data_IF_556215293597
#
_entry.id   IF_556215293597
#
_cell.length_a   1.000
_cell.length_b   1.000
_cell.length_c   1.000
_cell.angle_alpha   90.00
_cell.angle_beta   90.00
_cell.angle_gamma   90.00
#
_symmetry.space_group_name_H-M   'P 1'
#
loop_
_entity.id
_entity.type
_entity.pdbx_description
1 polymer ?
#
# COMPACT_ATOMS: atom_id res chain seq x y z
N UNK A 1 0.06 -6.30 -8.97
CA UNK A 1 1.33 -6.55 -7.48
C UNK A 1 1.41 -5.68 -6.45
N UNK A 2 1.54 -4.47 -6.74
CA UNK A 2 1.38 -3.61 -5.29
C UNK A 2 0.11 -3.75 -4.50
N UNK A 3 -1.29 -4.04 -4.64
CA UNK A 3 -1.91 -3.80 -3.74
C UNK A 3 -1.67 -5.35 -2.64
N UNK A 4 -1.25 -6.89 -3.46
CA UNK A 4 -0.79 -7.82 -2.91
C UNK A 4 0.16 -7.15 -1.84
N UNK A 5 1.15 -6.40 -2.52
CA UNK A 5 1.89 -6.41 -1.43
C UNK A 5 1.91 -5.65 -0.04
N UNK A 6 0.87 -4.45 -0.27
CA UNK A 6 0.04 -4.04 0.43
C UNK A 6 -0.29 -4.61 1.72
N UNK A 7 -1.30 -5.74 0.99
CA UNK A 7 -1.84 -6.38 2.03
C UNK A 7 -1.03 -7.33 2.90
N UNK A 8 0.14 -7.88 2.17
CA UNK A 8 0.78 -8.39 2.95
C UNK A 8 1.82 -7.62 4.08
N UNK A 9 2.12 -6.62 3.48
CA UNK A 9 3.10 -6.06 4.78
C UNK A 9 1.87 -5.63 5.69
N UNK A 10 0.55 -5.28 5.71
CA UNK A 10 -0.75 -5.06 6.27
C UNK A 10 -0.98 -6.14 7.27
N UNK A 11 -0.94 -6.81 6.99
CA UNK A 11 -1.08 -8.59 8.11
C UNK A 11 0.06 -8.76 8.60
N UNK A 12 1.21 -8.67 8.20
CA UNK A 12 2.56 -8.76 8.86
C UNK A 12 2.51 -7.66 10.19
N UNK A 13 1.83 -6.68 9.75
CA UNK A 13 2.09 -5.48 10.88
C UNK A 13 1.20 -5.74 12.36
N UNK A 14 0.10 -7.00 11.85
CA UNK A 14 -1.05 -7.33 12.92
C UNK A 14 -1.16 -6.27 13.83
N UNK A 15 -1.76 -4.94 13.77
CA UNK A 15 -1.96 -4.22 14.23
C UNK A 15 -3.80 -4.84 14.92
N UNK A 16 -4.04 -4.48 16.05
CA UNK A 16 -4.79 -4.50 16.67
C UNK A 16 -6.02 -3.41 16.97
N UNK A 17 -5.68 -2.38 16.88
CA UNK A 17 -6.43 -1.01 17.09
C UNK A 17 -6.31 -0.38 15.99
N UNK A 18 -6.86 0.28 15.52
CA UNK A 18 -7.13 1.53 14.74
C UNK A 18 -6.08 2.44 14.67
N UNK A 19 -5.81 2.97 15.68
CA UNK A 19 -4.31 3.98 15.47
C UNK A 19 -3.11 3.03 14.90
N UNK A 20 -2.58 2.01 15.88
CA UNK A 20 -1.88 1.05 14.96
C UNK A 20 -1.88 0.86 14.15
N UNK A 21 -3.07 0.24 13.19
CA UNK A 21 -3.53 0.46 11.70
C UNK A 21 -3.18 1.54 11.02
N UNK A 22 -3.55 2.80 11.36
CA UNK A 22 -3.50 3.83 10.66
C UNK A 22 -1.91 4.29 10.57
N UNK A 23 -0.97 4.09 11.95
CA UNK A 23 0.71 4.07 11.78
C UNK A 23 1.21 3.06 10.86
N UNK A 24 0.41 1.91 10.72
CA UNK A 24 1.23 0.67 10.32
C UNK A 24 0.89 1.20 8.27
N UNK A 25 -0.71 1.53 8.15
CA UNK A 25 -0.35 1.86 7.11
C UNK A 25 0.51 2.95 6.29
N UNK A 26 0.66 4.15 7.12
CA UNK A 26 1.70 5.47 6.71
C UNK A 26 2.82 4.86 6.20
N UNK A 27 3.60 3.60 7.41
CA UNK A 27 4.93 3.13 6.99
C UNK A 27 5.08 2.18 6.30
N UNK A 28 3.53 1.66 5.51
CA UNK A 28 4.07 0.50 4.54
C UNK A 28 3.37 1.39 3.44
N UNK A 29 3.47 2.52 3.72
CA UNK A 29 3.24 3.69 2.08
C UNK A 29 4.76 3.68 1.99
N UNK A 30 5.22 4.23 3.20
CA UNK A 30 6.54 4.85 2.62
C UNK A 30 7.38 3.66 1.82
N UNK A 31 7.18 2.61 1.85
CA UNK A 31 8.07 1.52 0.79
C UNK A 31 7.73 1.09 -0.19
N UNK A 32 6.89 2.06 -0.81
CA UNK A 32 6.69 2.11 -2.51
C UNK A 32 7.21 2.86 -2.94
N UNK A 33 7.61 2.71 -4.18
CA UNK A 33 8.04 3.52 -5.09
C UNK A 33 6.97 4.36 -6.14
N UNK A 34 7.24 5.49 -6.59
CA UNK A 34 6.27 5.96 -7.42
C UNK A 34 5.76 5.37 -8.44
N UNK A 35 7.04 4.33 -9.02
CA UNK A 35 6.87 3.68 -10.32
C UNK A 35 5.62 2.56 -10.02
N UNK A 36 5.91 1.81 -8.56
CA UNK A 36 5.00 0.63 -8.29
C UNK A 36 3.66 1.21 -8.02
N UNK A 37 3.74 2.44 -7.34
CA UNK A 37 2.53 3.18 -7.33
C UNK A 37 1.46 3.34 -8.72
N UNK A 38 2.43 4.21 -9.39
CA UNK A 38 2.07 4.75 -10.87
C UNK A 38 1.45 3.56 -11.79
N UNK A 39 2.44 2.33 -11.85
CA UNK A 39 1.83 0.77 -12.30
C UNK A 39 0.80 0.28 -11.62
N UNK A 40 0.35 0.73 -10.18
CA UNK A 40 -1.00 0.18 -9.94
C UNK A 40 -2.04 0.87 -10.23
N UNK A 41 -1.96 1.85 -10.23
CA UNK A 41 -2.89 3.03 -10.65
C UNK A 41 -2.98 2.96 -12.40
N UNK A 42 -2.26 2.73 -13.40
CA UNK A 42 -2.58 1.92 -14.63
C UNK A 42 -2.91 0.53 -14.52
N UNK A 43 -2.54 0.16 -13.83
CA UNK A 43 -3.42 -1.56 -13.90
C UNK A 43 -4.95 -1.40 -13.21
N UNK A 44 -5.07 -0.67 -12.24
CA UNK A 44 -6.54 -0.52 -11.87
C UNK A 44 -7.09 0.84 -13.52
N UNK A 45 -6.48 0.28 -14.48
CA UNK A 45 -7.36 1.64 -15.70
C UNK A 45 -7.56 3.30 -15.14
N UNK A 46 -6.30 4.15 -13.96
CA UNK A 46 -6.30 5.24 -13.89
C UNK A 46 -5.00 5.64 -14.56
N UNK A 47 -5.47 5.42 -15.79
CA UNK A 47 -3.86 5.86 -16.72
C UNK A 47 -3.90 7.17 -16.17
N UNK A 48 -2.92 8.21 -16.11
CA UNK A 48 -2.56 8.98 -16.10
C UNK A 48 -2.68 9.81 -17.77
N UNK A 49 -3.45 10.55 -18.11
CA UNK A 49 -3.43 11.64 -19.43
C UNK A 49 -1.90 12.11 -19.88
#
# INVERSE_FOLDING_TARGET
MAFAKLKTLLRKAAARTYEDLWKAVGAVCDLFTEDECLNYFIAAGYKPD
#
